data_IF_337943611028
#
_entry.id   IF_337943611028
#
_cell.length_a   1.000
_cell.length_b   1.000
_cell.length_c   1.000
_cell.angle_alpha   90.00
_cell.angle_beta   90.00
_cell.angle_gamma   90.00
#
_symmetry.space_group_name_H-M   'P 1'
#
loop_
_entity.id
_entity.type
_entity.pdbx_description
1 polymer ?
#
# COMPACT_ATOMS: atom_id res chain seq x y z
N UNK A 1 25.56 -4.74 -8.26
CA UNK A 1 24.49 -5.50 -9.01
C UNK A 1 23.35 -5.41 -8.22
N UNK A 2 22.34 -4.26 -8.76
CA UNK A 2 20.87 -3.90 -8.40
C UNK A 2 20.39 -5.16 -8.57
N UNK A 3 20.31 -5.90 -7.11
CA UNK A 3 18.94 -6.73 -6.47
C UNK A 3 18.19 -6.00 -6.51
N UNK A 4 17.02 -6.85 -7.33
CA UNK A 4 15.71 -6.20 -6.81
C UNK A 4 15.18 -6.43 -5.61
N UNK A 5 14.98 -5.54 -5.21
CA UNK A 5 14.25 -5.30 -3.70
C UNK A 5 12.96 -5.47 -3.78
N UNK A 6 12.96 -6.85 -4.89
CA UNK A 6 11.05 -6.82 -4.66
C UNK A 6 10.56 -7.28 -3.28
N UNK A 7 10.12 -6.25 -2.02
CA UNK A 7 9.70 -6.33 -0.88
C UNK A 7 8.57 -7.02 -0.81
N UNK A 8 8.71 -8.26 -0.56
CA UNK A 8 6.99 -9.24 -1.10
C UNK A 8 6.23 -9.29 -0.53
N UNK A 9 6.61 -8.68 0.59
CA UNK A 9 5.59 -8.46 2.34
C UNK A 9 4.92 -7.36 1.80
N UNK A 10 5.49 -6.35 1.29
CA UNK A 10 4.52 -4.93 0.24
C UNK A 10 3.65 -4.93 -0.35
N UNK A 11 4.05 -5.52 -1.41
CA UNK A 11 3.60 -6.53 -2.41
C UNK A 11 2.28 -7.44 -2.02
N UNK A 12 2.19 -8.22 -1.07
CA UNK A 12 0.88 -9.04 -0.86
C UNK A 12 0.19 -8.09 0.06
N UNK A 13 0.58 -7.11 0.82
CA UNK A 13 0.06 -6.23 1.42
C UNK A 13 -1.13 -5.78 0.97
N UNK A 14 -0.76 -4.89 0.17
CA UNK A 14 -1.47 -4.16 -0.77
C UNK A 14 -2.20 -4.91 -1.70
N UNK A 15 -2.03 -6.12 -2.13
CA UNK A 15 -3.07 -7.12 -2.94
C UNK A 15 -4.58 -7.40 -2.08
N UNK A 16 -3.88 -7.60 -0.54
CA UNK A 16 -5.01 -7.92 0.32
C UNK A 16 -5.73 -6.83 0.47
N UNK A 17 -4.91 -5.84 0.70
CA UNK A 17 -5.89 -4.41 0.83
C UNK A 17 -6.62 -4.15 -0.18
N UNK A 18 -6.27 -4.32 -1.12
CA UNK A 18 -6.38 -4.08 -2.57
C UNK A 18 -7.78 -5.10 -2.81
N UNK A 19 -7.80 -6.49 -1.88
CA UNK A 19 -9.45 -7.01 -2.46
C UNK A 19 -10.02 -6.88 -1.33
N UNK A 20 -9.73 -6.18 0.07
CA UNK A 20 -10.64 -6.04 0.72
C UNK A 20 -11.52 -5.07 0.50
N UNK A 21 -12.88 -4.55 0.63
CA UNK A 21 -13.98 -3.61 0.48
C UNK A 21 -14.04 -2.83 1.43
N UNK A 22 -13.99 -3.73 2.91
CA UNK A 22 -13.95 -2.89 4.31
C UNK A 22 -12.50 -2.32 4.47
N UNK A 23 -11.15 -2.32 4.14
CA UNK A 23 -9.92 -1.66 4.40
C UNK A 23 -10.09 -0.96 3.47
N UNK A 24 -10.04 -1.04 1.79
CA UNK A 24 -10.67 0.47 1.41
C UNK A 24 -11.52 1.78 1.91
N UNK A 25 -12.74 1.02 2.30
CA UNK A 25 -13.37 1.81 3.62
C UNK A 25 -12.91 2.61 4.33
N UNK A 26 -12.15 2.26 5.30
CA UNK A 26 -11.40 2.44 5.87
C UNK A 26 -10.50 3.33 5.78
N UNK A 27 -9.68 3.15 4.63
CA UNK A 27 -8.48 3.68 4.14
C UNK A 27 -9.59 5.25 3.31
N UNK A 28 -10.35 5.37 2.72
CA UNK A 28 -10.64 6.55 1.96
C UNK A 28 -11.03 7.55 3.13
N UNK A 29 -11.61 6.74 4.73
CA UNK A 29 -12.09 7.78 5.98
C UNK A 29 -10.43 8.13 6.56
N UNK A 30 -9.83 7.45 6.47
CA UNK A 30 -8.32 7.94 7.02
C UNK A 30 -8.00 9.14 6.00
N UNK A 31 -7.96 8.51 4.80
CA UNK A 31 -7.54 9.93 3.98
C UNK A 31 -8.21 11.37 4.15
N UNK A 32 -9.44 10.86 4.57
CA UNK A 32 -10.25 12.07 4.97
C UNK A 32 -9.94 13.04 6.29
N UNK A 33 -9.83 11.95 7.29
CA UNK A 33 -9.28 12.36 8.08
C UNK A 33 -7.90 13.37 8.27
N UNK A 34 -6.90 12.81 7.66
CA UNK A 34 -5.34 12.88 7.42
C UNK A 34 -5.57 14.46 6.47
N UNK A 35 -6.82 15.18 5.56
CA UNK A 35 -6.99 15.51 4.76
C UNK A 35 -6.09 15.33 2.85
N UNK A 36 -6.06 14.25 2.99
CA UNK A 36 -5.16 13.59 2.25
C UNK A 36 -6.32 13.45 0.81
N UNK A 37 -5.55 13.86 -0.24
CA UNK A 37 -6.54 13.51 -1.43
C UNK A 37 -6.80 12.09 -1.60
N UNK A 38 -7.91 11.27 -1.58
CA UNK A 38 -8.00 9.72 -1.83
C UNK A 38 -7.36 9.19 -3.20
N UNK A 39 -6.12 8.76 -2.80
CA UNK A 39 -5.53 8.00 -4.15
C UNK A 39 -5.58 6.31 -3.60
N UNK A 40 -5.74 5.65 -4.72
CA UNK A 40 -5.33 3.96 -4.41
C UNK A 40 -3.88 3.97 -4.24
N UNK A 41 -3.60 2.78 -3.65
CA UNK A 41 -2.11 2.28 -3.63
C UNK A 41 -2.41 1.51 -5.13
N UNK A 42 -0.97 1.30 -5.17
CA UNK A 42 -0.48 1.39 -6.59
C UNK A 42 0.21 -0.73 -6.37
N UNK A 43 -0.19 -1.46 -7.36
CA UNK A 43 0.60 -2.37 -7.62
C UNK A 43 1.61 -2.50 -8.39
N UNK A 44 2.89 -2.84 -8.04
CA UNK A 44 3.72 -3.14 -9.00
C UNK A 44 3.37 -4.12 -10.28
N UNK A 45 3.60 -3.54 -11.28
CA UNK A 45 3.32 -4.70 -13.10
C UNK A 45 4.64 -4.86 -13.56
N UNK A 46 4.72 -5.58 -14.04
CA UNK A 46 6.45 -6.59 -14.40
C UNK A 46 6.22 -5.88 -16.16
N UNK A 47 5.49 -5.66 -16.26
CA UNK A 47 5.89 -4.91 -17.66
C UNK A 47 5.78 -3.60 -17.71
N UNK A 48 6.32 -2.78 -16.43
CA UNK A 48 6.33 -1.26 -16.26
C UNK A 48 7.73 -0.97 -15.67
N UNK A 49 8.67 -0.39 -16.27
CA UNK A 49 9.84 -0.59 -15.62
C UNK A 49 9.94 0.48 -13.92
N UNK A 50 8.98 1.17 -13.95
CA UNK A 50 8.97 2.23 -12.75
C UNK A 50 7.58 1.90 -11.84
N UNK A 51 7.17 0.17 -11.97
CA UNK A 51 5.85 -0.32 -11.16
C UNK A 51 6.76 0.09 -9.86
N UNK A 52 7.38 -0.46 -9.20
CA UNK A 52 8.06 -1.12 -8.05
C UNK A 52 8.42 -0.07 -7.18
N UNK A 53 8.94 0.90 -7.99
CA UNK A 53 9.26 2.67 -7.25
C UNK A 53 8.31 3.36 -7.49
N UNK A 54 6.83 3.15 -8.01
CA UNK A 54 5.79 4.09 -7.81
C UNK A 54 5.00 3.50 -6.75
N UNK A 55 4.84 2.21 -6.37
CA UNK A 55 4.42 1.46 -5.35
C UNK A 55 4.80 2.13 -4.13
N UNK A 56 6.11 1.64 -3.83
CA UNK A 56 6.58 2.19 -2.90
C UNK A 56 6.91 3.56 -2.63
N UNK A 57 6.49 4.21 -3.62
CA UNK A 57 6.59 5.71 -3.41
C UNK A 57 4.77 6.12 -2.94
N UNK A 58 4.13 5.49 -3.62
CA UNK A 58 2.73 5.37 -2.87
C UNK A 58 2.55 5.34 -2.04
N UNK A 59 2.68 4.02 -1.51
CA UNK A 59 2.53 3.43 -0.06
C UNK A 59 3.24 4.49 0.80
N UNK A 60 4.49 4.84 0.95
CA UNK A 60 5.61 5.66 1.32
C UNK A 60 4.56 6.91 1.88
N UNK A 61 3.86 7.77 0.87
CA UNK A 61 3.40 8.86 1.06
C UNK A 61 1.58 8.71 1.58
N UNK A 62 0.87 7.74 1.55
CA UNK A 62 -0.22 6.55 2.35
C UNK A 62 0.23 5.75 3.19
N UNK A 63 1.34 6.15 4.18
CA UNK A 63 1.73 5.39 5.35
C UNK A 63 0.66 5.61 6.36
N UNK A 64 0.22 6.64 6.58
CA UNK A 64 -0.70 7.01 7.55
C UNK A 64 -2.18 6.66 7.82
N UNK A 65 -2.59 6.93 6.22
CA UNK A 65 -3.89 6.30 6.01
C UNK A 65 -4.18 4.91 5.86
N UNK A 66 -2.71 3.92 5.75
CA UNK A 66 -2.63 2.73 5.63
C UNK A 66 -2.61 2.16 6.97
N UNK A 67 -1.84 2.54 7.28
CA UNK A 67 -1.77 1.95 8.89
C UNK A 67 -3.05 2.22 9.80
N UNK A 68 -3.58 3.04 9.61
CA UNK A 68 -5.46 3.58 10.19
C UNK A 68 -6.06 2.55 10.08
N UNK A 69 -5.95 1.84 8.66
CA UNK A 69 -7.17 1.33 7.70
C UNK A 69 -6.85 -0.32 8.07
N UNK A 70 -5.55 -0.63 8.21
CA UNK A 70 -4.69 -2.46 8.13
C UNK A 70 -5.07 -2.14 9.74
N UNK A 71 -5.21 -1.28 10.59
CA UNK A 71 -5.39 -1.65 12.28
C UNK A 71 -6.67 -3.25 12.71
N UNK A 72 -5.74 -3.54 13.54
CA UNK A 72 -6.43 -4.82 13.38
C UNK A 72 -6.41 -6.06 12.50
N UNK A 73 -5.86 -5.98 11.10
CA UNK A 73 -5.80 -6.66 9.92
C UNK A 73 -4.84 -7.31 10.02
N UNK A 74 -4.33 -8.87 10.58
CA UNK A 74 -3.09 -9.61 10.73
C UNK A 74 -2.83 -9.96 9.72
N UNK A 75 -2.97 -10.14 8.47
CA UNK A 75 -2.43 -10.08 7.38
C UNK A 75 -2.06 -9.03 6.78
N UNK A 76 -2.15 -7.78 6.89
CA UNK A 76 -2.09 -6.55 6.19
C UNK A 76 -1.14 -5.10 6.63
N UNK A 77 0.27 -6.18 7.05
CA UNK A 77 1.36 -5.35 7.79
C UNK A 77 2.23 -5.13 6.88
N UNK A 78 2.69 -3.77 6.53
CA UNK A 78 3.91 -3.09 5.79
C UNK A 78 5.15 -3.44 6.37
N UNK A 79 5.91 -4.69 6.26
CA UNK A 79 7.26 -4.80 6.15
C UNK A 79 7.95 -4.23 5.52
N UNK A 80 8.58 -3.32 5.83
CA UNK A 80 9.88 -2.28 5.18
C UNK A 80 11.43 -2.97 5.77
N UNK A 81 11.72 -3.81 5.04
CA UNK A 81 13.41 -4.41 5.13
C UNK A 81 14.06 -3.75 5.01
#
# INVERSE_FOLDING_TARGET
SLKSSTNPGVRVAIKTFRKSAKLRSKFKHACKIELLSTKMLLLDVATRWNSTYTMLKRVHEMRKPFNVAAWQSPNVELHFA
#
